data_IF_461792772598
#
_entry.id   IF_461792772598
#
_cell.length_a   1.000
_cell.length_b   1.000
_cell.length_c   1.000
_cell.angle_alpha   90.00
_cell.angle_beta   90.00
_cell.angle_gamma   90.00
#
_symmetry.space_group_name_H-M   'P 1'
#
loop_
_entity.id
_entity.type
_entity.pdbx_description
1 polymer ?
#
# COMPACT_ATOMS: atom_id res chain seq x y z
N UNK A 1 17.50 -10.06 -17.74
CA UNK A 1 16.95 -10.27 -16.36
C UNK A 1 18.14 -8.94 -15.41
N UNK A 2 17.82 -7.70 -15.05
CA UNK A 2 18.53 -7.28 -14.32
C UNK A 2 17.73 -7.61 -12.60
N UNK A 3 18.76 -8.18 -11.72
CA UNK A 3 18.67 -8.84 -10.75
C UNK A 3 18.54 -7.57 -9.96
N UNK A 4 17.92 -6.85 -9.12
CA UNK A 4 18.57 -6.17 -7.92
C UNK A 4 19.37 -6.58 -7.13
N UNK A 5 20.29 -6.08 -6.13
CA UNK A 5 21.03 -7.35 -5.33
C UNK A 5 20.26 -6.24 -3.53
N UNK A 6 19.13 -7.05 -3.84
CA UNK A 6 18.66 -6.65 -2.29
C UNK A 6 18.99 -7.92 -1.49
N UNK A 7 19.00 -6.99 -0.06
CA UNK A 7 19.47 -8.26 1.35
C UNK A 7 18.42 -9.16 1.06
N UNK A 8 18.67 -10.56 1.72
CA UNK A 8 17.14 -11.35 1.69
C UNK A 8 16.52 -11.09 2.90
N UNK A 9 14.98 -11.55 2.33
CA UNK A 9 13.84 -11.12 3.17
C UNK A 9 14.10 -11.32 4.56
N UNK A 10 13.52 -10.29 5.05
CA UNK A 10 13.06 -10.59 6.74
C UNK A 10 12.31 -11.48 6.90
N UNK A 11 12.13 -12.24 8.11
CA UNK A 11 11.22 -12.77 8.63
C UNK A 11 9.87 -12.27 8.69
N UNK A 12 8.36 -13.01 7.85
CA UNK A 12 7.04 -12.12 7.44
C UNK A 12 5.96 -11.83 8.10
N UNK A 13 6.00 -11.11 8.79
CA UNK A 13 4.29 -11.48 9.50
C UNK A 13 3.36 -11.44 8.86
N UNK A 14 2.11 -11.88 9.49
CA UNK A 14 0.86 -11.46 8.99
C UNK A 14 0.28 -10.46 9.11
N UNK A 15 -0.26 -9.46 8.07
CA UNK A 15 -0.76 -8.41 8.55
C UNK A 15 -1.68 -8.13 9.66
N UNK A 16 -2.16 -7.04 10.39
CA UNK A 16 -2.64 -7.22 11.28
C UNK A 16 -4.33 -7.12 11.33
N UNK A 17 -4.85 -6.87 9.86
CA UNK A 17 -5.99 -6.64 9.64
C UNK A 17 -6.16 -8.03 8.33
N UNK A 18 -7.49 -8.78 8.80
CA UNK A 18 -7.62 -9.51 7.58
C UNK A 18 -8.17 -9.36 5.94
N UNK A 19 -6.58 -10.09 5.33
CA UNK A 19 -6.92 -10.05 4.21
C UNK A 19 -8.29 -10.14 3.11
N UNK A 20 -9.02 -10.83 3.87
CA UNK A 20 -10.26 -10.90 3.15
C UNK A 20 -11.39 -9.48 3.50
N UNK A 21 -10.83 -9.03 3.64
CA UNK A 21 -11.81 -7.80 4.40
C UNK A 21 -11.71 -6.51 2.92
N UNK A 22 -10.60 -7.11 1.88
CA UNK A 22 -10.38 -6.55 0.98
C UNK A 22 -11.15 -6.37 -0.27
N UNK A 23 -12.56 -7.34 -0.01
CA UNK A 23 -13.42 -7.04 -1.01
C UNK A 23 -14.50 -6.10 -0.56
N UNK A 24 -14.67 -5.73 0.46
CA UNK A 24 -15.51 -4.70 1.56
C UNK A 24 -14.93 -3.39 1.37
N UNK A 25 -13.96 -3.28 0.89
CA UNK A 25 -13.52 -1.98 1.34
C UNK A 25 -13.58 -1.20 -0.19
N UNK A 26 -13.78 -1.96 -1.35
CA UNK A 26 -14.03 -1.04 -2.65
C UNK A 26 -14.92 -0.81 -2.78
N UNK A 27 -15.49 0.63 -3.33
CA UNK A 27 -16.81 0.87 -3.62
C UNK A 27 -17.49 0.40 -4.50
N UNK A 28 -18.51 0.33 -4.73
CA UNK A 28 -19.17 -0.61 -6.16
C UNK A 28 -19.29 0.84 -6.67
N UNK A 29 -19.16 1.91 -6.56
CA UNK A 29 -18.75 3.15 -7.51
C UNK A 29 -17.66 3.61 -7.24
N UNK A 30 -16.46 3.30 -8.65
CA UNK A 30 -15.04 3.41 -8.54
C UNK A 30 -14.92 5.22 -8.34
N UNK A 31 -16.10 5.99 -8.66
CA UNK A 31 -16.15 7.33 -8.76
C UNK A 31 -15.75 7.71 -6.76
N UNK A 32 -16.40 6.99 -5.98
CA UNK A 32 -16.28 7.14 -4.43
C UNK A 32 -14.75 7.49 -4.39
N UNK A 33 -14.60 7.87 -2.92
CA UNK A 33 -12.78 7.99 -3.01
C UNK A 33 -12.81 7.01 -1.71
N UNK A 34 -11.68 6.17 -1.93
CA UNK A 34 -11.35 5.29 -0.68
C UNK A 34 -9.96 5.18 -0.16
N UNK A 35 -9.94 5.10 1.48
CA UNK A 35 -8.47 5.37 1.71
C UNK A 35 -7.18 3.84 1.31
N UNK A 36 -6.11 4.50 0.67
CA UNK A 36 -6.05 3.42 0.07
C UNK A 36 -4.84 2.61 1.36
N UNK A 37 -4.87 3.64 2.41
CA UNK A 37 -4.02 2.60 3.68
C UNK A 37 -5.08 1.67 4.22
N UNK A 38 -6.14 1.54 4.13
CA UNK A 38 -7.21 0.64 4.43
C UNK A 38 -6.43 -0.79 3.69
N UNK A 39 -6.15 -0.75 2.57
CA UNK A 39 -5.65 -1.36 1.69
C UNK A 39 -4.37 -2.02 1.72
N UNK A 40 -3.64 -0.93 1.91
CA UNK A 40 -1.89 -1.25 2.23
C UNK A 40 -1.82 -2.19 3.51
N UNK A 41 -2.89 -1.68 4.40
CA UNK A 41 -2.54 -2.23 6.14
C UNK A 41 -3.05 -3.35 5.98
N UNK A 42 -4.01 -4.16 5.00
CA UNK A 42 -4.12 -5.92 4.64
C UNK A 42 -3.16 -6.24 3.88
N UNK A 43 -2.22 -5.46 3.26
CA UNK A 43 -1.30 -5.85 2.03
C UNK A 43 -0.05 -6.51 2.76
N UNK A 44 0.47 -5.46 3.79
CA UNK A 44 2.03 -5.18 4.37
C UNK A 44 2.37 -6.06 5.47
N UNK A 45 3.31 -6.69 5.35
CA UNK A 45 3.93 -7.53 6.81
C UNK A 45 3.64 -6.67 7.89
N UNK A 46 2.72 -7.30 9.12
CA UNK A 46 2.78 -6.20 9.91
C UNK A 46 1.73 -5.35 10.04
N UNK A 47 1.43 -5.34 9.50
CA UNK A 47 0.55 -3.83 8.63
C UNK A 47 1.26 -2.82 8.78
N UNK A 48 2.42 -2.74 8.83
CA UNK A 48 3.47 -1.63 9.57
C UNK A 48 4.05 -0.61 7.66
N UNK A 49 3.64 0.10 7.86
CA UNK A 49 3.80 1.52 6.76
C UNK A 49 4.16 2.37 7.17
N UNK A 50 5.36 2.77 6.67
CA UNK A 50 6.02 4.60 6.86
C UNK A 50 5.48 5.04 5.98
N UNK A 51 4.52 5.74 6.54
CA UNK A 51 4.31 7.37 5.12
C UNK A 51 5.22 8.15 4.93
N UNK A 52 5.67 8.76 3.91
CA UNK A 52 6.37 9.57 3.56
C UNK A 52 5.81 10.89 2.76
N UNK A 53 5.75 11.90 4.20
CA UNK A 53 5.37 13.23 3.42
C UNK A 53 3.76 13.52 3.37
N UNK A 54 2.92 12.94 4.06
CA UNK A 54 1.96 12.64 4.60
C UNK A 54 0.95 14.05 3.72
N UNK A 55 1.77 15.25 4.04
CA UNK A 55 1.05 16.55 3.92
C UNK A 55 1.31 17.19 2.93
N UNK A 56 2.19 16.48 2.04
CA UNK A 56 2.96 17.13 0.82
C UNK A 56 1.91 15.93 -0.47
N UNK A 57 1.09 17.26 -0.97
CA UNK A 57 0.55 16.22 -2.57
C UNK A 57 -0.21 15.22 -2.29
N UNK A 58 -1.50 15.64 -1.52
CA UNK A 58 -2.23 14.93 -0.74
C UNK A 58 -3.35 13.90 -1.38
N UNK A 59 -2.95 13.92 -3.43
CA UNK A 59 -4.08 13.16 -4.19
C UNK A 59 -3.32 12.12 -3.78
N UNK A 60 -1.93 11.39 -3.39
CA UNK A 60 -1.04 10.33 -3.85
C UNK A 60 -0.88 9.87 -2.15
N UNK A 61 -0.25 8.93 -1.84
CA UNK A 61 -0.19 8.56 -0.05
C UNK A 61 1.40 7.61 -1.20
N UNK A 62 2.51 7.88 -0.25
CA UNK A 62 3.53 7.14 -0.66
C UNK A 62 4.61 6.70 0.45
N UNK A 63 5.24 5.82 0.27
CA UNK A 63 5.65 5.63 1.83
C UNK A 63 6.41 4.06 1.66
N UNK A 64 7.01 3.45 2.73
CA UNK A 64 7.97 1.78 2.62
C UNK A 64 7.07 1.58 3.44
N UNK A 65 7.30 -0.22 3.21
CA UNK A 65 6.57 -1.17 3.81
C UNK A 65 7.79 -1.86 3.29
N UNK A 66 7.07 -3.58 3.98
CA UNK A 66 7.64 -4.96 3.86
C UNK A 66 6.25 -5.31 2.68
N UNK A 67 6.70 -6.74 2.23
CA UNK A 67 5.81 -7.75 1.48
C UNK A 67 6.54 -9.03 1.77
N UNK A 68 5.77 -9.69 2.46
CA UNK A 68 6.75 -11.34 2.58
C UNK A 68 8.28 -10.88 3.04
N UNK A 69 8.77 -9.75 3.72
CA UNK A 69 10.04 -9.92 3.69
C UNK A 69 10.97 -8.73 2.90
N UNK A 70 10.35 -8.91 2.23
CA UNK A 70 10.95 -7.94 1.12
C UNK A 70 10.48 -5.99 1.33
N UNK A 71 11.33 -5.60 1.40
CA UNK A 71 11.25 -3.82 1.39
C UNK A 71 10.54 -3.32 0.08
N UNK A 72 9.82 -3.49 -0.32
CA UNK A 72 8.99 -2.10 -0.95
C UNK A 72 8.68 -0.82 -0.87
N UNK A 73 8.51 -0.05 -2.18
CA UNK A 73 8.32 1.36 -1.70
C UNK A 73 6.97 1.30 -2.88
N UNK A 74 5.91 2.31 -2.20
CA UNK A 74 3.76 2.19 -2.20
C UNK A 74 4.25 3.17 -2.45
N UNK A 75 3.22 3.48 -3.89
CA UNK A 75 2.76 4.49 -4.49
C UNK A 75 1.44 3.82 -4.87
N UNK A 76 -0.07 4.71 -4.10
CA UNK A 76 -1.22 4.16 -4.51
C UNK A 76 -1.99 6.01 -4.25
N UNK A 77 -2.97 6.09 -5.02
CA UNK A 77 -4.07 6.84 -5.25
C UNK A 77 -5.25 7.25 -4.30
N UNK A 78 -5.05 8.74 -3.86
CA UNK A 78 -5.88 8.28 -2.43
C UNK A 78 -7.34 9.32 -2.87
N UNK A 79 -7.68 9.64 -4.36
CA UNK A 79 -8.91 10.34 -4.76
C UNK A 79 -9.04 9.28 -6.16
N UNK A 80 -9.22 8.38 -6.28
CA UNK A 80 -9.31 7.67 -7.42
C UNK A 80 -8.36 7.64 -8.27
N UNK A 81 -8.60 7.31 -9.68
CA UNK A 81 -8.05 7.17 -10.91
C UNK A 81 -7.40 8.63 -11.42
N UNK A 82 -5.78 8.77 -11.20
CA UNK A 82 -5.12 9.66 -11.87
C UNK A 82 -5.56 9.67 -13.04
N UNK A 83 -6.38 10.98 -13.44
CA UNK A 83 -6.54 11.11 -14.91
C UNK A 83 -5.18 11.82 -15.40
N UNK A 84 -4.62 11.41 -16.67
CA UNK A 84 -3.33 11.77 -17.32
C UNK A 84 -4.18 13.03 -18.33
N UNK A 85 -3.68 14.29 -17.89
CA UNK A 85 -3.84 15.28 -19.31
C UNK A 85 -2.68 15.61 -19.56
#
# INVERSE_FOLDING_TARGET
>A
NHRKAHPAPEAAAPPRHDPEELLGLVPEDLREPFDPREVVARLVDDSDYDEFKPLYGTSLTTGWARLHGYPVGILANARGVLFSE
#
